data_IF_707713784122
#
_entry.id   IF_707713784122
#
_cell.length_a   1.000
_cell.length_b   1.000
_cell.length_c   1.000
_cell.angle_alpha   90.00
_cell.angle_beta   90.00
_cell.angle_gamma   90.00
#
_symmetry.space_group_name_H-M   'P 1'
#
loop_
_entity.id
_entity.type
_entity.pdbx_description
1 polymer ?
#
# COMPACT_ATOMS: atom_id res chain seq x y z
N UNK A 1 12.98 -9.76 -20.76
CA UNK A 1 11.60 -8.64 -20.14
C UNK A 1 11.96 -7.83 -20.05
N UNK A 2 11.35 -6.46 -20.85
CA UNK A 2 11.53 -5.02 -20.44
C UNK A 2 11.41 -4.79 -19.71
N UNK A 3 12.00 -4.32 -18.67
CA UNK A 3 11.43 -3.53 -17.08
C UNK A 3 10.34 -2.56 -17.73
N UNK A 4 9.42 -2.56 -17.15
CA UNK A 4 8.05 -1.84 -17.75
C UNK A 4 8.35 -0.32 -17.63
N UNK A 5 8.88 0.35 -18.57
CA UNK A 5 9.45 1.97 -18.70
C UNK A 5 8.72 2.71 -18.20
N UNK A 6 9.43 3.71 -16.99
CA UNK A 6 8.70 4.87 -16.23
C UNK A 6 7.90 5.67 -17.01
N UNK A 7 6.06 5.54 -16.79
CA UNK A 7 4.82 5.90 -17.75
C UNK A 7 4.53 7.33 -17.39
N UNK A 8 5.18 7.58 -16.03
CA UNK A 8 4.73 8.77 -15.36
C UNK A 8 5.33 9.32 -14.25
N UNK A 9 5.33 10.23 -13.46
CA UNK A 9 6.49 10.67 -12.61
C UNK A 9 5.08 11.40 -11.53
N UNK A 10 5.59 11.14 -10.04
CA UNK A 10 4.66 11.72 -9.31
C UNK A 10 5.51 12.32 -8.10
N UNK A 11 6.03 13.69 -7.98
CA UNK A 11 6.28 14.41 -7.11
C UNK A 11 4.95 14.67 -5.77
N UNK A 12 5.70 14.14 -4.48
CA UNK A 12 4.58 14.07 -3.34
C UNK A 12 5.84 14.48 -2.10
N UNK A 13 4.78 15.75 -1.47
CA UNK A 13 5.36 16.00 -0.32
C UNK A 13 4.73 15.10 0.45
N UNK A 14 5.69 13.90 1.25
CA UNK A 14 4.79 13.41 2.50
C UNK A 14 5.10 14.11 4.09
N UNK A 15 3.44 13.88 4.77
CA UNK A 15 3.81 14.18 6.08
C UNK A 15 4.44 12.97 6.57
N UNK A 16 5.07 13.88 8.23
CA UNK A 16 5.69 13.32 8.78
C UNK A 16 5.55 11.94 9.20
N UNK A 17 4.48 11.54 9.34
CA UNK A 17 3.53 10.22 9.69
C UNK A 17 3.94 9.49 8.17
N UNK A 18 3.42 9.74 7.26
CA UNK A 18 4.11 9.05 6.01
C UNK A 18 5.27 8.74 5.23
N UNK A 19 6.31 9.76 6.09
CA UNK A 19 7.61 10.03 5.57
C UNK A 19 8.22 8.70 6.32
N UNK A 20 8.43 8.56 7.77
CA UNK A 20 8.30 7.56 9.09
C UNK A 20 8.13 6.25 8.47
N UNK A 21 6.78 6.23 8.23
CA UNK A 21 6.10 4.85 7.38
C UNK A 21 6.82 4.55 6.59
N UNK A 22 7.09 5.10 5.48
CA UNK A 22 8.31 5.13 4.50
C UNK A 22 9.44 4.17 4.65
N UNK A 23 10.03 4.78 5.55
CA UNK A 23 11.64 4.45 6.24
C UNK A 23 11.44 3.13 6.92
N UNK A 24 10.34 3.14 7.48
CA UNK A 24 10.22 1.74 8.38
C UNK A 24 9.87 0.78 7.19
N UNK A 25 8.81 1.25 6.24
CA UNK A 25 8.94 0.00 4.83
C UNK A 25 9.91 -0.38 4.52
N UNK A 26 11.05 0.29 4.21
CA UNK A 26 12.13 0.02 3.20
C UNK A 26 13.43 -0.31 4.32
N UNK A 27 13.32 -0.60 5.59
CA UNK A 27 14.37 -0.92 6.54
C UNK A 27 13.32 -2.76 6.75
N UNK A 28 12.45 -3.11 6.88
CA UNK A 28 11.64 -3.89 7.09
C UNK A 28 11.56 -4.94 5.65
N UNK A 29 11.40 -4.35 4.57
CA UNK A 29 11.27 -5.08 2.94
C UNK A 29 12.70 -4.63 2.52
N UNK A 30 13.56 -3.96 2.38
CA UNK A 30 14.47 -4.00 1.60
C UNK A 30 14.40 -3.13 0.37
N UNK A 31 12.86 -3.05 -0.03
CA UNK A 31 12.90 -2.20 -1.16
C UNK A 31 13.01 -0.86 -1.29
N UNK A 32 12.82 -0.36 -2.47
CA UNK A 32 13.42 0.69 -3.12
C UNK A 32 12.13 1.69 -2.61
N UNK A 33 12.36 2.91 -2.59
CA UNK A 33 11.31 4.12 -2.54
C UNK A 33 9.98 3.77 -3.66
N UNK A 34 10.38 3.69 -4.57
CA UNK A 34 9.85 3.61 -5.73
C UNK A 34 9.24 2.42 -5.63
N UNK A 35 9.20 1.35 -5.74
CA UNK A 35 8.55 -0.05 -5.45
C UNK A 35 7.62 0.12 -4.19
N UNK A 36 8.01 0.43 -3.08
CA UNK A 36 6.68 0.87 -2.15
C UNK A 36 5.91 1.83 -2.15
N UNK A 37 5.98 2.46 -3.12
CA UNK A 37 5.08 3.99 -3.70
C UNK A 37 4.05 3.21 -4.84
N UNK A 38 5.40 2.51 -5.70
CA UNK A 38 4.26 1.58 -6.96
C UNK A 38 3.32 0.24 -5.94
N UNK A 39 3.29 -0.66 -5.15
CA UNK A 39 2.89 -1.50 -4.84
C UNK A 39 1.65 -0.84 -3.93
N UNK A 40 2.47 0.53 -3.04
CA UNK A 40 1.34 1.20 -1.84
C UNK A 40 -0.20 1.60 -2.73
N UNK A 41 0.56 1.33 -4.07
CA UNK A 41 -0.63 2.26 -4.91
C UNK A 41 -2.07 1.63 -5.72
N UNK A 42 -1.01 0.23 -6.41
CA UNK A 42 -1.74 -0.99 -6.56
C UNK A 42 -2.62 -1.51 -5.46
N UNK A 43 -1.71 -1.82 -3.75
CA UNK A 43 -2.67 -2.80 -2.93
C UNK A 43 -4.42 -1.31 -2.47
N UNK A 44 -3.80 0.02 -2.67
CA UNK A 44 -4.84 1.15 -2.54
C UNK A 44 -5.73 0.62 -3.31
N UNK A 45 -5.76 0.81 -5.04
CA UNK A 45 -6.48 0.44 -5.64
C UNK A 45 -7.40 -0.63 -5.38
N UNK A 46 -6.45 -1.80 -5.09
CA UNK A 46 -7.24 -3.59 -4.91
C UNK A 46 -7.98 -3.17 -3.65
N UNK A 47 -7.71 -2.66 -2.52
CA UNK A 47 -8.82 -2.37 -1.29
C UNK A 47 -9.66 -1.95 -1.97
N UNK A 48 -9.63 -0.34 -2.80
CA UNK A 48 -10.45 0.38 -2.90
C UNK A 48 -11.98 -0.27 -3.39
N UNK A 49 -11.50 -1.31 -4.78
CA UNK A 49 -12.38 -1.89 -5.60
C UNK A 49 -13.03 -2.75 -4.70
N UNK A 50 -12.38 -3.76 -4.10
CA UNK A 50 -12.83 -4.80 -3.29
C UNK A 50 -14.07 -4.16 -2.48
N UNK A 51 -13.78 -3.27 -1.80
CA UNK A 51 -14.85 -2.50 -0.58
C UNK A 51 -15.96 -2.10 -1.35
N UNK A 52 -15.73 -1.07 -2.94
CA UNK A 52 -16.67 -0.85 -4.16
C UNK A 52 -17.94 -1.97 -4.33
N UNK A 53 -17.09 -3.11 -4.34
CA UNK A 53 -17.77 -3.98 -5.12
C UNK A 53 -18.46 -4.78 -3.99
N UNK A 54 -18.73 -4.09 -2.59
CA UNK A 54 -19.61 -4.47 -1.22
C UNK A 54 -19.01 -5.97 -0.92
N UNK A 55 -17.46 -6.14 -1.34
CA UNK A 55 -16.77 -7.09 -0.22
C UNK A 55 -15.87 -6.21 0.69
N UNK A 56 -15.36 -7.28 1.64
CA UNK A 56 -15.02 -6.85 3.03
C UNK A 56 -13.27 -7.05 3.32
N UNK A 57 -12.20 -6.41 3.53
CA UNK A 57 -10.93 -6.80 3.44
C UNK A 57 -10.82 -6.77 5.10
N UNK A 58 -10.35 -7.87 5.33
CA UNK A 58 -10.14 -8.56 6.68
C UNK A 58 -8.83 -9.37 6.98
N UNK A 59 -8.03 -8.48 8.13
CA UNK A 59 -6.74 -9.15 8.79
C UNK A 59 -7.02 -10.33 9.59
N UNK A 60 -6.56 -11.25 9.52
CA UNK A 60 -6.67 -12.27 10.40
C UNK A 60 -5.38 -12.57 10.85
N UNK A 61 -5.57 -12.82 12.47
CA UNK A 61 -3.98 -12.93 12.95
C UNK A 61 -4.56 -14.62 13.36
N UNK A 62 -3.20 -15.20 14.08
CA UNK A 62 -2.34 -16.16 14.02
C UNK A 62 -3.68 -17.19 15.03
N UNK A 63 -4.49 -15.64 16.29
CA UNK A 63 -5.47 -16.49 17.38
C UNK A 63 -6.45 -16.66 16.56
N UNK A 64 -6.80 -16.53 15.32
CA UNK A 64 -7.95 -16.64 14.58
C UNK A 64 -9.34 -15.07 14.69
N UNK A 65 -8.82 -14.44 15.87
CA UNK A 65 -9.42 -12.94 15.55
C UNK A 65 -9.48 -11.96 14.17
N UNK A 66 -10.27 -11.58 13.85
CA UNK A 66 -10.45 -11.03 12.20
C UNK A 66 -10.51 -9.49 12.72
N UNK A 67 -9.35 -8.84 12.10
CA UNK A 67 -10.28 -6.96 12.65
C UNK A 67 -10.67 -6.62 10.82
N UNK A 68 -11.45 -6.12 10.80
CA UNK A 68 -11.82 -5.32 9.48
C UNK A 68 -11.19 -4.36 9.08
N UNK A 69 -10.42 -3.95 7.86
CA UNK A 69 -10.11 -3.27 7.55
C UNK A 69 -10.74 -2.21 6.97
N UNK A 70 -11.04 -1.06 8.13
CA UNK A 70 -11.57 0.32 6.72
C UNK A 70 -10.80 1.40 6.67
N UNK A 71 -10.99 1.82 5.19
CA UNK A 71 -10.10 3.03 4.41
C UNK A 71 -11.02 4.08 4.65
N UNK A 72 -10.91 5.07 4.76
CA UNK A 72 -11.23 6.05 4.31
C UNK A 72 -11.08 6.21 3.05
N UNK A 73 -12.10 6.39 2.19
CA UNK A 73 -12.49 6.71 0.72
C UNK A 73 -13.08 8.05 1.14
#
# INVERSE_FOLDING_TARGET
MDEPGVVARVNIALVKESAKALLKLQKNTGLKKVDIVNRAIQLYEFIATELKEGRQVVVRGDDGHEVLVKIFM
#
